data_IF_234376971117
#
_entry.id   IF_234376971117
#
_cell.length_a   1.000
_cell.length_b   1.000
_cell.length_c   1.000
_cell.angle_alpha   90.00
_cell.angle_beta   90.00
_cell.angle_gamma   90.00
#
_symmetry.space_group_name_H-M   'P 1'
#
loop_
_entity.id
_entity.type
_entity.pdbx_description
1 polymer ?
#
# COMPACT_ATOMS: atom_id res chain seq x y z
N UNK A 1 9.91 -16.46 -29.48
CA UNK A 1 10.82 -16.00 -28.19
C UNK A 1 9.86 -15.90 -26.64
N UNK A 2 10.39 -16.61 -25.50
CA UNK A 2 9.87 -16.58 -24.74
C UNK A 2 10.19 -15.58 -23.78
N UNK A 3 10.24 -14.50 -23.25
CA UNK A 3 10.00 -13.29 -22.37
C UNK A 3 10.21 -14.09 -21.32
N UNK A 4 11.63 -14.18 -20.70
CA UNK A 4 11.86 -14.37 -19.56
C UNK A 4 11.15 -13.42 -18.39
N UNK A 5 10.14 -14.13 -17.95
CA UNK A 5 9.74 -13.14 -16.97
C UNK A 5 10.17 -12.82 -15.50
N UNK A 6 11.06 -11.94 -15.21
CA UNK A 6 11.65 -11.83 -14.36
C UNK A 6 11.44 -11.83 -13.15
N UNK A 7 11.00 -12.59 -12.30
CA UNK A 7 10.23 -12.32 -10.76
C UNK A 7 10.26 -10.67 -10.13
N UNK A 8 9.25 -9.68 -9.74
CA UNK A 8 9.62 -8.34 -9.28
C UNK A 8 10.93 -8.51 -7.67
N UNK A 9 11.10 -7.61 -7.52
CA UNK A 9 12.19 -7.54 -6.57
C UNK A 9 11.20 -7.34 -5.39
N UNK A 10 11.81 -7.32 -4.21
CA UNK A 10 10.49 -7.45 -3.23
C UNK A 10 10.08 -6.20 -2.86
N UNK A 11 11.17 -4.73 -3.13
CA UNK A 11 10.60 -3.56 -3.31
C UNK A 11 9.39 -3.12 -4.16
N UNK A 12 9.48 -3.70 -5.76
CA UNK A 12 8.51 -3.56 -6.67
C UNK A 12 7.37 -3.93 -6.14
N UNK A 13 7.37 -5.62 -5.83
CA UNK A 13 6.27 -5.94 -5.20
C UNK A 13 5.64 -5.42 -4.04
N UNK A 14 6.18 -5.05 -3.03
CA UNK A 14 6.07 -3.96 -2.09
C UNK A 14 5.34 -2.87 -2.50
N UNK A 15 5.70 -1.98 -3.50
CA UNK A 15 5.21 -1.16 -4.28
C UNK A 15 4.06 -1.05 -4.76
N UNK A 16 3.90 -2.12 -5.88
CA UNK A 16 2.36 -2.69 -6.01
C UNK A 16 1.41 -2.52 -5.47
N UNK A 17 1.85 -3.48 -4.52
CA UNK A 17 0.44 -3.77 -3.35
C UNK A 17 -0.04 -2.88 -2.51
N UNK A 18 1.14 -1.60 -2.00
CA UNK A 18 1.02 -0.33 -1.41
C UNK A 18 0.08 0.25 -2.56
N UNK A 19 0.60 0.05 -3.53
CA UNK A 19 -0.50 1.03 -4.66
C UNK A 19 -1.58 0.83 -4.84
N UNK A 20 -1.82 -0.74 -4.96
CA UNK A 20 -3.19 -1.13 -5.07
C UNK A 20 -3.95 -1.14 -3.90
N UNK A 21 -3.37 -0.42 -2.58
CA UNK A 21 -4.13 -0.36 -1.46
C UNK A 21 -4.72 1.22 -1.85
N UNK A 22 -3.93 1.93 -1.96
CA UNK A 22 -3.92 3.25 -2.35
C UNK A 22 -4.64 4.00 -3.06
N UNK A 23 -5.00 2.68 -4.02
CA UNK A 23 -6.16 3.61 -5.19
C UNK A 23 -7.18 2.39 -5.24
N UNK A 24 -7.28 1.92 -4.02
CA UNK A 24 -8.75 1.40 -4.01
C UNK A 24 -9.78 2.44 -4.08
N UNK A 25 -10.77 1.82 -4.43
CA UNK A 25 -12.17 3.35 -4.28
C UNK A 25 -13.15 2.67 -3.97
N UNK A 26 -13.51 1.27 -3.89
CA UNK A 26 -14.57 0.39 -3.44
C UNK A 26 -14.15 -0.73 -2.09
N UNK A 27 -14.77 -1.11 -1.20
CA UNK A 27 -14.71 -1.78 -0.48
C UNK A 27 -13.91 -3.97 -1.03
N UNK A 28 -14.67 -4.15 -2.14
CA UNK A 28 -14.07 -5.09 -3.16
C UNK A 28 -12.58 -5.01 -2.91
N UNK A 29 -12.07 -4.12 -3.72
CA UNK A 29 -11.00 -3.68 -4.17
C UNK A 29 -10.08 -3.62 -3.25
N UNK A 30 -10.37 -2.94 -2.07
CA UNK A 30 -9.80 -2.75 -0.77
C UNK A 30 -9.27 -4.04 -0.36
N UNK A 31 -10.24 -4.98 -0.30
CA UNK A 31 -10.15 -6.19 0.70
C UNK A 31 -9.65 -7.15 -0.03
N UNK A 32 -9.41 -6.81 -1.98
CA UNK A 32 -8.74 -8.35 -2.56
C UNK A 32 -7.35 -7.39 -2.87
N UNK A 33 -6.80 -6.09 -2.33
CA UNK A 33 -5.64 -5.51 -1.97
C UNK A 33 -5.26 -5.76 -0.61
N UNK A 34 -6.24 -6.25 0.26
CA UNK A 34 -5.35 -6.29 1.13
C UNK A 34 -5.49 -7.58 1.69
N UNK A 35 -5.70 -8.39 1.09
CA UNK A 35 -5.41 -10.03 0.91
C UNK A 35 -4.98 -10.47 0.11
N UNK A 36 -4.26 -10.10 -1.37
CA UNK A 36 -3.13 -9.65 -1.81
C UNK A 36 -1.52 -9.65 -1.12
N UNK A 37 -1.59 -8.65 -0.16
CA UNK A 37 -0.79 -8.01 0.39
C UNK A 37 -0.12 -8.91 2.06
N UNK A 38 -1.39 -8.84 2.86
CA UNK A 38 -1.06 -9.11 4.10
C UNK A 38 -1.70 -10.33 4.71
N UNK A 39 -0.84 -11.08 5.51
CA UNK A 39 -1.25 -12.36 6.04
C UNK A 39 -2.44 -12.34 6.99
N UNK A 40 -2.93 -13.24 6.74
CA UNK A 40 -4.29 -13.22 7.93
C UNK A 40 -3.92 -12.90 9.14
N UNK A 41 -3.14 -13.42 10.00
CA UNK A 41 -2.35 -13.07 10.84
C UNK A 41 -1.11 -12.27 11.10
N UNK A 42 -0.83 -11.20 9.84
CA UNK A 42 -0.30 -10.03 10.31
C UNK A 42 -0.15 -9.19 11.27
N UNK A 43 0.72 -8.78 12.19
CA UNK A 43 1.35 -7.80 12.55
C UNK A 43 1.05 -6.40 12.27
N UNK A 44 -0.24 -5.42 12.87
CA UNK A 44 -0.38 -3.96 12.01
C UNK A 44 0.01 -3.48 13.22
N UNK A 45 1.02 -2.36 12.75
CA UNK A 45 1.22 -1.21 13.80
C UNK A 45 1.09 0.14 12.84
N UNK A 46 0.43 0.88 13.55
CA UNK A 46 0.35 2.04 13.44
C UNK A 46 0.36 3.18 14.07
N UNK A 47 1.68 4.37 13.99
CA UNK A 47 2.15 5.35 15.02
C UNK A 47 2.29 5.06 16.53
N UNK A 48 2.63 3.03 16.39
CA UNK A 48 2.92 2.51 17.62
C UNK A 48 2.08 1.52 18.55
N UNK A 49 0.17 2.40 17.97
CA UNK A 49 -1.08 0.86 18.59
C UNK A 49 -1.00 0.05 17.33
N UNK A 50 -0.97 -1.29 18.36
CA UNK A 50 -1.01 -2.57 17.40
C UNK A 50 -2.82 -3.00 17.06
N UNK A 51 -2.72 -2.91 15.98
CA UNK A 51 -4.18 -3.35 15.06
C UNK A 51 -4.19 -4.94 14.81
N UNK A 52 -5.44 -5.75 14.77
CA UNK A 52 -5.54 -6.26 14.04
C UNK A 52 -6.24 -6.10 12.46
N UNK A 53 -5.72 -7.36 11.69
CA UNK A 53 -6.40 -7.27 10.32
C UNK A 53 -7.79 -6.50 9.70
N UNK A 54 -8.50 -7.09 10.38
CA UNK A 54 -9.98 -6.37 10.58
C UNK A 54 -9.84 -4.36 10.79
N UNK A 55 -9.77 -4.66 11.91
CA UNK A 55 -9.44 -2.93 12.26
C UNK A 55 -9.00 -2.34 11.46
N UNK A 56 -7.54 -2.37 11.47
CA UNK A 56 -6.97 -2.09 9.99
C UNK A 56 -7.69 -1.80 8.57
N UNK A 57 -8.41 -3.08 8.69
CA UNK A 57 -9.52 -2.55 7.42
C UNK A 57 -10.67 -1.79 7.44
N UNK A 58 -11.14 -1.86 8.59
CA UNK A 58 -12.26 -0.88 8.72
C UNK A 58 -11.93 0.37 8.87
N UNK A 59 -10.60 1.03 9.24
CA UNK A 59 -9.98 2.15 9.37
C UNK A 59 -10.21 2.70 8.13
N UNK A 60 -9.58 1.94 6.90
CA UNK A 60 -8.82 2.74 5.87
C UNK A 60 -10.64 2.36 4.99
N UNK A 61 -11.20 1.64 5.36
CA UNK A 61 -12.89 1.45 4.84
C UNK A 61 -13.31 3.29 4.97
N UNK A 62 -13.31 3.39 6.17
CA UNK A 62 -13.25 4.89 6.95
C UNK A 62 -12.91 6.01 6.34
N UNK A 63 -11.63 6.18 6.39
CA UNK A 63 -10.66 7.20 5.58
C UNK A 63 -11.05 7.50 3.86
N UNK A 64 -11.29 6.06 3.47
CA UNK A 64 -11.11 6.26 2.00
C UNK A 64 -12.90 6.58 1.60
N UNK A 65 -13.71 6.67 2.56
CA UNK A 65 -14.96 7.36 1.89
C UNK A 65 -15.15 8.04 0.85
N UNK A 66 -15.51 8.33 -0.08
CA UNK A 66 -15.88 9.29 -1.05
C UNK A 66 -14.76 9.62 -1.89
N UNK A 67 -13.99 9.02 -1.93
CA UNK A 67 -12.83 8.77 -3.24
C UNK A 67 -12.73 8.47 -4.64
N UNK A 68 -12.93 9.65 -4.92
CA UNK A 68 -12.78 9.27 -6.66
C UNK A 68 -11.53 8.89 -7.54
N UNK A 69 -10.52 8.90 -6.56
CA UNK A 69 -8.88 8.48 -6.90
C UNK A 69 -8.21 8.17 -5.90
N UNK A 70 -6.97 8.26 -5.98
CA UNK A 70 -5.50 8.49 -5.50
C UNK A 70 -3.88 8.07 -6.46
N UNK A 71 -2.94 9.12 -6.33
CA UNK A 71 -1.62 8.57 -6.84
C UNK A 71 -0.76 8.77 -5.80
N UNK A 72 -0.02 7.41 -6.09
CA UNK A 72 1.11 7.35 -4.99
C UNK A 72 2.09 7.66 -5.76
N UNK A 73 3.09 8.00 -5.02
CA UNK A 73 4.86 8.69 -5.53
C UNK A 73 6.00 7.83 -4.09
N UNK A 74 6.66 7.41 -4.60
CA UNK A 74 7.65 6.41 -3.94
C UNK A 74 8.80 7.52 -4.27
N UNK A 75 9.40 8.00 -2.84
CA UNK A 75 10.22 9.00 -2.47
C UNK A 75 11.68 7.89 -2.27
N UNK A 76 11.64 6.88 -1.77
CA UNK A 76 13.13 5.83 -1.19
C UNK A 76 12.22 4.68 -0.75
N UNK A 77 13.23 3.52 -0.89
CA UNK A 77 12.93 2.38 -0.79
C UNK A 77 14.20 1.51 -0.49
N UNK A 78 14.27 0.75 0.88
CA UNK A 78 15.59 0.41 1.29
C UNK A 78 14.79 -1.10 1.53
N UNK A 79 15.45 -1.90 0.94
CA UNK A 79 15.60 -3.48 0.72
C UNK A 79 16.31 -4.62 1.32
N UNK A 80 16.26 -5.57 2.58
CA UNK A 80 17.16 -5.81 3.10
C UNK A 80 16.64 -7.50 2.82
N UNK A 81 17.06 -8.43 2.06
CA UNK A 81 16.73 -9.80 1.66
C UNK A 81 17.11 -10.82 3.54
N UNK A 82 16.34 -11.76 3.47
CA UNK A 82 16.77 -12.97 4.06
C UNK A 82 17.62 -13.51 4.02
N UNK A 83 18.10 -13.74 2.74
CA UNK A 83 18.71 -14.40 2.09
C UNK A 83 19.39 -14.09 0.93
N UNK A 84 21.15 -13.98 0.58
CA UNK A 84 21.63 -13.38 -0.08
C UNK A 84 21.57 -14.25 -1.72
N UNK A 85 21.48 -14.98 -1.57
CA UNK A 85 21.53 -16.04 -2.81
C UNK A 85 20.00 -15.92 -3.08
N UNK A 86 18.80 -16.05 -2.56
CA UNK A 86 17.52 -15.95 -2.62
C UNK A 86 16.76 -14.32 -2.62
N UNK A 87 17.55 -13.61 -2.97
CA UNK A 87 16.96 -12.09 -3.05
C UNK A 87 15.91 -11.31 -2.77
N UNK A 88 14.55 -12.10 -3.68
CA UNK A 88 13.50 -11.88 -4.02
C UNK A 88 12.18 -12.75 -3.15
N UNK A 89 12.76 -13.74 -2.43
CA UNK A 89 12.11 -14.35 -1.94
C UNK A 89 11.20 -14.26 -0.83
N UNK A 90 12.26 -13.43 0.51
CA UNK A 90 11.75 -13.01 1.63
C UNK A 90 12.71 -11.70 2.06
N UNK A 91 12.52 -11.14 2.72
CA UNK A 91 13.24 -9.81 3.60
C UNK A 91 13.08 -9.04 4.12
N UNK A 92 12.97 -7.72 4.15
CA UNK A 92 12.40 -6.91 4.56
C UNK A 92 12.07 -5.35 3.84
N UNK A 93 11.33 -4.83 3.86
CA UNK A 93 11.15 -3.52 2.66
C UNK A 93 10.63 -2.51 3.77
N UNK A 94 11.40 -1.04 3.70
CA UNK A 94 11.09 -0.08 4.24
C UNK A 94 10.62 0.87 2.73
N UNK A 95 9.61 1.90 2.91
CA UNK A 95 8.92 2.40 1.83
C UNK A 95 8.70 4.00 2.39
N UNK A 96 9.38 4.69 1.72
CA UNK A 96 9.06 6.31 1.88
C UNK A 96 7.89 6.72 0.84
N UNK A 97 6.61 7.36 0.85
CA UNK A 97 6.15 7.91 -0.43
C UNK A 97 4.62 9.41 0.18
N UNK A 98 4.35 9.42 -1.25
CA UNK A 98 3.74 10.42 -0.88
C UNK A 98 2.05 10.11 -1.43
N UNK A 99 1.09 10.34 -1.23
CA UNK A 99 -0.23 9.81 -1.98
C UNK A 99 -1.13 11.56 -1.79
N UNK A 100 -1.59 11.48 -2.95
CA UNK A 100 -2.50 11.99 -2.95
C UNK A 100 -4.11 11.71 -3.46
N UNK A 101 -4.55 11.63 -2.53
CA UNK A 101 -6.30 11.43 -2.59
C UNK A 101 -7.07 12.52 -2.76
N UNK A 102 -7.36 12.06 -3.98
CA UNK A 102 -8.94 12.84 -4.83
C UNK A 102 -10.40 12.46 -4.19
N UNK A 103 -11.24 13.44 -3.46
CA UNK A 103 -12.26 13.02 -3.32
C UNK A 103 -12.96 13.32 -4.37
N UNK A 104 -14.48 12.52 -4.36
CA UNK A 104 -15.38 13.02 -4.91
C UNK A 104 -15.89 13.99 -5.11
N UNK A 105 -16.18 14.71 -3.33
CA UNK A 105 -16.56 15.87 -3.27
C UNK A 105 -16.02 17.21 -4.37
N UNK A 106 -16.73 18.36 -4.55
CA UNK A 106 -16.26 19.62 -5.28
C UNK A 106 -16.72 20.49 -4.59
N UNK A 107 -15.94 20.89 -4.93
CA UNK A 107 -16.13 22.78 -4.20
C UNK A 107 -15.86 23.82 -5.62
N UNK A 108 -17.07 24.92 -5.80
CA UNK A 108 -17.16 25.44 -7.48
C UNK A 108 -16.46 24.74 -8.62
N UNK A 109 -17.05 23.32 -8.75
CA UNK A 109 -16.32 22.27 -9.42
C UNK A 109 -14.81 22.13 -9.80
N UNK A 110 -13.90 22.35 -9.04
CA UNK A 110 -12.88 22.02 -8.53
C UNK A 110 -12.79 20.47 -7.48
N UNK A 111 -11.71 19.75 -7.36
CA UNK A 111 -11.80 18.72 -6.78
C UNK A 111 -11.26 18.82 -5.59
N UNK A 112 -11.53 18.32 -4.30
CA UNK A 112 -11.04 18.43 -3.26
C UNK A 112 -10.12 17.04 -3.02
N UNK A 113 -8.41 17.72 -2.63
CA UNK A 113 -7.34 16.87 -2.48
C UNK A 113 -7.09 16.68 -1.21
N UNK A 114 -6.09 16.02 -0.93
CA UNK A 114 -5.72 15.48 0.41
C UNK A 114 -4.15 14.58 0.17
N UNK A 115 -3.18 15.27 0.90
CA UNK A 115 -2.00 14.96 0.78
C UNK A 115 -1.42 13.92 1.92
N UNK A 116 -1.07 12.79 1.84
CA UNK A 116 -0.50 11.94 3.04
C UNK A 116 0.93 11.75 2.80
N UNK A 117 2.02 12.01 3.81
CA UNK A 117 3.31 11.72 3.63
C UNK A 117 3.49 10.50 4.40
N UNK A 118 4.04 9.12 4.46
CA UNK A 118 3.91 8.30 5.02
C UNK A 118 5.21 7.34 5.02
N UNK A 119 5.54 6.48 6.44
CA UNK A 119 6.25 5.42 5.67
C UNK A 119 6.19 4.12 6.21
N UNK A 120 6.55 3.04 5.43
CA UNK A 120 5.66 1.83 5.76
C UNK A 120 7.07 0.82 5.99
N UNK A 121 7.05 0.13 6.83
CA UNK A 121 8.44 -1.05 7.21
C UNK A 121 7.38 -2.53 7.18
N UNK A 122 7.67 -3.23 6.10
CA UNK A 122 7.11 -4.67 6.01
C UNK A 122 8.35 -5.30 5.91
N UNK A 123 8.12 -6.77 6.57
CA UNK A 123 8.98 -7.78 7.31
C UNK A 123 8.71 -9.51 7.16
#
# INVERSE_FOLDING_TARGET
MSTAILAPTLTQWTENHVTAIIQATNEQDLTSAIDAFLAKDATIVINGAKLSRAEFQKQLQTEKFDEAGATISFVGAVQVPADKDKPFDAGSVGLFYNALIVEAIRIRDAPVTSEITASLNVV
#
